data_IF_755020783995
#
_entry.id   IF_755020783995
#
_cell.length_a   1.000
_cell.length_b   1.000
_cell.length_c   1.000
_cell.angle_alpha   90.00
_cell.angle_beta   90.00
_cell.angle_gamma   90.00
#
_symmetry.space_group_name_H-M   'P 1'
#
loop_
_entity.id
_entity.type
_entity.pdbx_description
1 polymer ?
#
# COMPACT_ATOMS: atom_id res chain seq x y z
N UNK A 1 -10.79 -5.26 14.71
CA UNK A 1 -10.17 -4.71 13.76
C UNK A 1 -8.32 -5.15 13.66
N UNK A 2 -8.13 -6.05 13.10
CA UNK A 2 -6.59 -7.02 12.71
C UNK A 2 -5.86 -5.58 12.57
N UNK A 3 -4.54 -5.48 13.16
CA UNK A 3 -3.52 -4.77 12.81
C UNK A 3 -3.46 -4.87 11.38
N UNK A 4 -3.67 -3.63 10.28
CA UNK A 4 -2.66 -3.55 9.01
C UNK A 4 -1.45 -3.87 9.40
N UNK A 5 -0.47 -5.18 8.98
CA UNK A 5 0.49 -5.26 9.04
C UNK A 5 1.32 -4.63 7.98
N UNK A 6 2.34 -3.86 8.63
CA UNK A 6 3.14 -3.20 7.31
C UNK A 6 3.84 -4.75 7.06
N UNK A 7 4.06 -5.91 7.75
CA UNK A 7 5.21 -6.78 7.27
C UNK A 7 5.27 -7.60 5.88
N UNK A 8 4.23 -6.72 5.12
CA UNK A 8 4.33 -7.22 3.85
C UNK A 8 4.20 -6.30 2.52
N UNK A 9 4.73 -5.13 2.87
CA UNK A 9 4.61 -4.03 1.75
C UNK A 9 6.49 -4.10 1.56
N UNK A 10 6.58 -4.08 0.74
CA UNK A 10 7.63 -4.19 -0.41
C UNK A 10 7.81 -3.03 -0.88
N UNK A 11 9.52 -2.44 -1.20
CA UNK A 11 9.35 -1.04 -2.30
C UNK A 11 10.28 -2.02 -3.81
N UNK A 12 9.86 -1.26 -4.58
CA UNK A 12 9.88 -1.61 -6.07
C UNK A 12 10.58 -0.66 -6.89
N UNK A 13 11.97 -1.13 -6.84
CA UNK A 13 12.72 0.09 -7.50
C UNK A 13 14.17 -0.86 -8.80
N UNK A 14 14.30 0.53 -9.98
CA UNK A 14 15.76 -0.08 -10.27
C UNK A 14 16.85 0.32 -9.85
N UNK A 15 16.95 1.39 -8.69
CA UNK A 15 17.96 1.65 -8.62
C UNK A 15 17.88 1.70 -7.01
N UNK A 16 18.20 0.93 -6.02
CA UNK A 16 18.37 0.91 -4.86
C UNK A 16 19.82 2.09 -4.16
N UNK A 17 20.86 2.52 -5.30
CA UNK A 17 21.36 3.17 -4.98
C UNK A 17 21.70 4.61 -6.06
N UNK A 18 21.73 5.60 -5.15
CA UNK A 18 22.47 6.59 -6.25
C UNK A 18 23.75 7.72 -5.70
N UNK A 19 23.81 8.80 -5.37
CA UNK A 19 24.80 9.16 -5.02
C UNK A 19 24.94 9.28 -3.27
N UNK A 20 23.67 8.88 -2.79
CA UNK A 20 23.35 8.72 -1.59
C UNK A 20 22.61 7.19 -1.83
N UNK A 21 22.95 6.43 -0.89
CA UNK A 21 22.37 5.09 -0.77
C UNK A 21 20.94 5.41 -0.24
N UNK A 22 19.92 4.81 -0.83
CA UNK A 22 18.41 4.61 -0.37
C UNK A 22 18.32 3.53 1.03
N UNK A 23 19.27 3.03 0.55
CA UNK A 23 18.85 1.90 1.66
C UNK A 23 20.43 1.02 2.34
N UNK A 24 20.65 0.79 4.04
CA UNK A 24 21.44 0.03 4.51
C UNK A 24 21.95 -0.81 3.67
N UNK A 25 22.87 -1.32 4.08
CA UNK A 25 23.13 -2.75 3.33
C UNK A 25 22.49 -3.58 4.17
N UNK A 26 21.99 -4.11 5.08
CA UNK A 26 20.78 -5.15 5.83
C UNK A 26 19.75 -4.66 5.05
N UNK A 27 19.15 -4.13 4.76
CA UNK A 27 17.96 -3.66 3.78
C UNK A 27 18.19 -4.54 2.31
N UNK A 28 19.55 -4.26 1.70
CA UNK A 28 19.72 -4.80 0.62
C UNK A 28 20.39 -6.14 0.69
N UNK A 29 20.34 -6.68 1.76
CA UNK A 29 20.81 -8.39 2.29
C UNK A 29 19.67 -9.11 1.39
N UNK A 30 18.51 -8.62 2.00
CA UNK A 30 17.31 -9.26 1.67
C UNK A 30 16.36 -9.13 0.16
N UNK A 31 17.35 -8.85 -0.71
CA UNK A 31 17.21 -8.20 -2.00
C UNK A 31 16.46 -9.02 -2.97
N UNK A 32 15.24 -8.89 -3.40
CA UNK A 32 14.62 -10.29 -4.41
C UNK A 32 14.36 -9.32 -5.40
N UNK A 33 14.42 -10.25 -6.66
CA UNK A 33 13.76 -9.40 -7.65
C UNK A 33 12.15 -9.90 -7.83
N UNK A 34 11.83 -8.97 -8.56
CA UNK A 34 10.22 -9.28 -8.54
C UNK A 34 10.01 -9.58 -10.34
N UNK A 35 8.68 -10.16 -10.29
CA UNK A 35 8.51 -10.38 -11.31
C UNK A 35 8.17 -9.23 -12.59
N UNK A 36 8.63 -9.49 -13.46
CA UNK A 36 7.84 -7.62 -14.30
C UNK A 36 6.44 -7.54 -14.51
N UNK A 37 6.19 -6.50 -14.16
CA UNK A 37 4.83 -5.56 -14.07
C UNK A 37 4.48 -4.94 -15.30
N UNK A 38 3.26 -4.83 -15.95
CA UNK A 38 3.43 -4.39 -17.08
C UNK A 38 3.42 -2.83 -16.89
N UNK A 39 3.49 -1.92 -15.94
CA UNK A 39 3.55 -0.84 -15.86
C UNK A 39 5.74 -0.61 -15.89
N UNK A 40 6.29 -1.96 -15.56
CA UNK A 40 7.88 -2.03 -15.54
C UNK A 40 8.16 -2.41 -17.46
N UNK A 41 7.63 -2.32 -17.92
CA UNK A 41 7.61 -2.60 -19.27
C UNK A 41 8.46 -4.11 -19.59
N UNK A 42 8.19 -5.39 -18.74
CA UNK A 42 8.96 -6.67 -18.88
C UNK A 42 10.07 -6.30 -18.36
N UNK A 43 10.58 -5.21 -17.18
CA UNK A 43 11.71 -5.10 -16.33
C UNK A 43 11.36 -5.70 -15.50
N UNK A 44 12.45 -6.94 -14.75
CA UNK A 44 11.93 -7.39 -13.37
C UNK A 44 12.79 -5.74 -12.24
N UNK A 45 12.06 -5.19 -11.19
CA UNK A 45 12.73 -4.28 -10.02
C UNK A 45 13.18 -5.11 -8.82
N UNK A 46 13.89 -4.26 -8.53
CA UNK A 46 14.87 -4.93 -7.36
C UNK A 46 13.25 -4.45 -6.08
N UNK A 47 12.84 -5.68 -5.40
CA UNK A 47 11.75 -5.88 -4.23
C UNK A 47 12.52 -5.76 -3.40
N UNK A 48 12.65 -4.88 -2.60
CA UNK A 48 13.58 -4.65 -1.15
C UNK A 48 12.29 -4.29 -0.22
N UNK A 49 12.56 -5.02 1.23
CA UNK A 49 11.69 -5.02 2.21
C UNK A 49 11.43 -3.28 2.88
N UNK A 50 10.44 -3.08 3.03
CA UNK A 50 11.03 -1.34 4.22
C UNK A 50 11.79 -1.48 5.28
N UNK A 51 12.22 -0.57 5.63
CA UNK A 51 12.54 -0.47 6.92
C UNK A 51 11.85 -0.59 8.46
N UNK A 52 11.48 -1.80 8.92
CA UNK A 52 10.56 -1.33 9.75
C UNK A 52 11.74 -0.35 11.26
N UNK A 53 10.80 0.07 11.78
CA UNK A 53 11.10 1.09 13.17
C UNK A 53 11.53 -0.22 13.94
N UNK A 54 12.90 0.18 14.82
CA UNK A 54 13.11 -0.69 15.86
C UNK A 54 11.76 -0.87 16.87
N UNK A 55 11.13 -0.19 16.70
CA UNK A 55 9.53 -0.01 17.73
C UNK A 55 8.57 -1.02 17.27
N UNK A 56 8.48 -1.92 16.14
CA UNK A 56 8.12 -2.67 15.90
C UNK A 56 6.49 -2.14 15.11
N UNK A 57 6.73 -0.69 15.05
CA UNK A 57 5.21 -0.10 14.42
C UNK A 57 5.55 0.68 13.17
N UNK A 58 5.81 0.29 11.76
CA UNK A 58 6.38 0.27 10.61
C UNK A 58 5.63 2.25 10.21
N UNK A 59 4.15 2.54 10.80
CA UNK A 59 3.63 3.44 10.53
C UNK A 59 3.24 4.39 11.69
N UNK A 60 4.07 4.74 12.66
CA UNK A 60 4.02 5.54 13.91
C UNK A 60 4.31 6.95 12.61
N UNK A 61 3.53 7.18 11.56
CA UNK A 61 3.68 8.51 11.36
C UNK A 61 2.85 9.63 12.13
N UNK A 62 4.13 10.34 13.30
CA UNK A 62 3.29 11.57 13.80
C UNK A 62 2.59 11.52 15.00
N UNK A 63 2.82 10.41 15.94
CA UNK A 63 1.20 9.80 16.68
C UNK A 63 0.15 9.23 16.57
N UNK A 64 -0.23 9.28 14.89
CA UNK A 64 -1.50 8.70 14.47
C UNK A 64 -1.18 6.92 14.63
N UNK A 65 -1.98 6.27 15.01
CA UNK A 65 -1.69 4.62 15.05
C UNK A 65 -2.78 4.66 14.16
N UNK A 66 -2.69 3.27 13.25
CA UNK A 66 -3.52 2.70 12.14
C UNK A 66 -4.70 2.64 12.81
N UNK A 67 -4.68 2.02 14.24
CA UNK A 67 -6.50 1.76 14.61
C UNK A 67 -7.27 2.64 15.11
N UNK A 68 -6.86 4.00 14.77
CA UNK A 68 -7.44 5.23 14.99
C UNK A 68 -8.03 5.79 13.11
N UNK A 69 -7.96 5.11 12.50
CA UNK A 69 -7.34 5.13 11.01
C UNK A 69 -8.61 4.04 10.39
N UNK A 70 -10.05 4.73 10.02
CA UNK A 70 -11.14 4.27 9.72
C UNK A 70 -11.29 4.36 8.34
N UNK A 71 -12.01 3.38 7.84
CA UNK A 71 -12.28 4.29 6.15
C UNK A 71 -13.78 5.03 6.29
N UNK A 72 -13.61 6.34 5.30
CA UNK A 72 -14.51 7.44 5.52
C UNK A 72 -14.99 7.64 4.33
N UNK A 73 -16.18 8.03 3.90
CA UNK A 73 -17.30 7.83 3.01
C UNK A 73 -17.72 9.43 2.88
N UNK A 74 -17.30 10.64 1.84
CA UNK A 74 -17.70 11.69 1.41
C UNK A 74 -18.38 11.70 0.28
N UNK A 75 -19.29 12.70 -0.15
CA UNK A 75 -19.77 12.91 -1.28
C UNK A 75 -18.96 14.75 -1.33
N UNK A 76 -18.18 14.58 -2.25
CA UNK A 76 -17.29 15.54 -2.63
C UNK A 76 -18.31 16.27 -3.54
N UNK A 77 -18.91 16.34 -3.78
CA UNK A 77 -19.90 17.38 -4.97
C UNK A 77 -20.84 17.93 -3.85
N UNK A 78 -21.22 17.42 -3.04
CA UNK A 78 -22.34 18.35 -2.01
C UNK A 78 -21.01 18.86 -0.66
N UNK A 79 -20.06 18.00 -0.09
CA UNK A 79 -19.77 18.22 0.93
C UNK A 79 -17.61 18.66 0.67
N UNK A 80 -17.17 19.19 -0.79
CA UNK A 80 -15.77 19.67 -0.68
C UNK A 80 -14.96 19.69 0.80
N UNK A 81 -15.37 20.13 1.84
CA UNK A 81 -14.71 20.31 3.12
C UNK A 81 -14.67 19.34 3.27
N UNK A 82 -15.12 17.40 3.22
CA UNK A 82 -15.24 16.69 4.09
C UNK A 82 -15.87 16.37 5.58
N UNK A 83 -16.83 17.14 5.64
CA UNK A 83 -17.21 17.15 7.23
C UNK A 83 -18.11 16.59 7.39
N UNK A 84 -19.39 15.75 6.58
CA UNK A 84 -20.37 15.05 6.18
C UNK A 84 -20.04 13.95 6.06
N UNK A 85 -19.49 12.62 7.07
CA UNK A 85 -19.62 11.12 6.69
C UNK A 85 -20.82 10.75 6.25
N UNK A 86 -20.98 10.06 5.32
CA UNK A 86 -21.64 8.83 4.65
C UNK A 86 -21.94 7.92 5.03
N UNK A 87 -22.97 7.00 5.64
CA UNK A 87 -23.08 5.88 6.11
C UNK A 87 -23.83 5.23 4.89
N UNK A 88 -22.78 4.34 3.84
CA UNK A 88 -23.68 4.16 2.97
C UNK A 88 -22.51 2.72 2.32
N UNK A 89 -22.94 2.02 3.26
CA UNK A 89 -21.96 0.59 3.00
C UNK A 89 -22.15 0.25 1.27
N UNK A 90 -23.28 -0.01 1.00
CA UNK A 90 -22.96 -0.42 -0.81
C UNK A 90 -22.32 0.35 -1.40
N UNK A 91 -22.21 1.46 -1.45
CA UNK A 91 -21.30 2.48 -1.92
C UNK A 91 -20.22 2.32 -1.37
N UNK A 92 -19.68 2.02 -0.61
CA UNK A 92 -18.52 1.64 0.00
C UNK A 92 -17.80 0.09 -0.76
N UNK A 93 -18.62 -0.81 -0.65
CA UNK A 93 -18.62 -2.20 -1.41
C UNK A 93 -18.34 -1.85 -2.85
N UNK A 94 -19.40 -0.96 -3.61
CA UNK A 94 -18.80 -0.95 -5.31
C UNK A 94 -17.90 -0.05 -4.95
N UNK A 95 -17.46 0.82 -4.56
CA UNK A 95 -15.88 1.56 -5.22
C UNK A 95 -14.70 0.67 -4.25
N UNK A 96 -14.82 -0.38 -3.48
CA UNK A 96 -13.47 -1.31 -3.43
C UNK A 96 -13.98 -2.72 -4.29
N UNK A 97 -14.84 -2.72 -5.25
CA UNK A 97 -14.71 -3.32 -6.11
C UNK A 97 -14.26 -2.70 -7.19
N UNK A 98 -14.55 -1.56 -7.98
CA UNK A 98 -14.14 -1.02 -9.05
C UNK A 98 -12.54 -0.67 -8.66
N UNK A 99 -12.10 -1.07 -7.69
CA UNK A 99 -10.84 -0.33 -6.92
C UNK A 99 -9.81 -1.62 -7.11
N UNK A 100 -10.56 -2.59 -6.72
CA UNK A 100 -10.07 -4.32 -7.14
C UNK A 100 -9.82 -4.41 -8.87
N UNK A 101 -10.76 -4.35 -9.32
CA UNK A 101 -10.49 -4.20 -10.92
C UNK A 101 -9.47 -3.32 -11.64
N UNK A 102 -8.95 -1.66 -11.21
CA UNK A 102 -8.29 -1.11 -11.09
C UNK A 102 -6.94 -1.85 -11.09
N UNK A 103 -7.04 -2.24 -9.63
CA UNK A 103 -5.37 -2.59 -9.16
C UNK A 103 -5.59 -3.89 -9.71
N UNK A 104 -5.89 -4.93 -10.21
CA UNK A 104 -5.87 -6.30 -11.41
C UNK A 104 -5.19 -6.05 -13.10
N UNK A 105 -5.79 -4.83 -13.14
CA UNK A 105 -5.73 -4.22 -14.64
C UNK A 105 -4.11 -3.50 -14.57
N UNK A 106 -3.88 -2.83 -13.22
CA UNK A 106 -2.71 -2.17 -13.25
C UNK A 106 -1.53 -3.21 -12.84
N UNK A 107 -1.95 -4.41 -12.69
CA UNK A 107 -1.06 -5.63 -12.31
C UNK A 107 -0.11 -4.85 -10.78
N UNK A 108 -1.17 -4.45 -10.38
CA UNK A 108 -1.19 -4.55 -9.19
C UNK A 108 0.09 -5.35 -7.61
N UNK A 109 1.00 -5.51 -7.12
CA UNK A 109 1.37 -6.46 -6.55
C UNK A 109 0.36 -6.97 -5.23
N UNK A 110 -0.04 -8.36 -5.16
CA UNK A 110 -0.21 -8.91 -4.15
C UNK A 110 -0.36 -8.39 -2.79
N UNK A 111 0.32 -8.31 -2.54
CA UNK A 111 0.35 -7.94 -1.14
C UNK A 111 -0.44 -6.80 -0.61
N UNK A 112 -0.68 -5.84 -1.74
CA UNK A 112 -1.67 -4.79 -1.64
C UNK A 112 -2.80 -5.12 -1.24
N UNK A 113 -3.12 -6.29 -2.56
CA UNK A 113 -4.64 -6.67 -1.98
C UNK A 113 -5.18 -7.20 -0.38
N UNK A 114 -3.70 -8.12 0.00
CA UNK A 114 -3.73 -8.74 1.26
C UNK A 114 -3.99 -7.22 2.54
N UNK A 115 -3.05 -6.06 2.01
CA UNK A 115 -3.13 -4.91 2.95
C UNK A 115 -4.21 -4.58 3.13
N UNK A 116 -5.04 -4.26 1.89
CA UNK A 116 -6.68 -3.46 2.13
C UNK A 116 -7.44 -4.72 2.13
N UNK A 117 -7.21 -5.50 1.99
CA UNK A 117 -8.45 -6.73 2.49
C UNK A 117 -9.32 -7.21 1.37
N UNK A 118 -8.85 -6.95 0.49
CA UNK A 118 -9.54 -7.23 -0.94
C UNK A 118 -9.37 -8.32 -1.62
N UNK A 119 -10.55 -8.80 -1.48
CA UNK A 119 -10.96 -10.10 -2.20
C UNK A 119 -10.26 -10.32 -3.56
N UNK A 120 -9.50 -11.35 -4.18
CA UNK A 120 -8.93 -11.86 -5.30
C UNK A 120 -9.35 -13.01 -5.42
N UNK A 121 -10.95 -12.29 -6.06
CA UNK A 121 -11.59 -13.83 -7.08
C UNK A 121 -11.34 -13.87 -8.57
#
# INVERSE_FOLDING_TARGET
PEKMSASGLYEYTLMPTRMTSRFSIKELSDLTLSNPFEFSKGLKLLRVRPKVSDNNDPLEVQGMSFEDVRSLLFDISKDPDQKIELDKPEVVNYLLTEMSELMKKADAPQELFERLKLNIN
#
